data_IF_145522591519
#
_entry.id   IF_145522591519
#
_cell.length_a   1.000
_cell.length_b   1.000
_cell.length_c   1.000
_cell.angle_alpha   90.00
_cell.angle_beta   90.00
_cell.angle_gamma   90.00
#
_symmetry.space_group_name_H-M   'P 1'
#
loop_
_entity.id
_entity.type
_entity.pdbx_description
1 polymer ?
#
# COMPACT_ATOMS: atom_id res chain seq x y z
N UNK A 1 -43.97 -6.77 104.05
CA UNK A 1 -44.75 -5.89 102.23
C UNK A 1 -43.63 -5.63 101.39
N UNK A 2 -43.79 -6.45 100.33
CA UNK A 2 -43.58 -6.28 99.13
C UNK A 2 -42.24 -5.62 98.61
N UNK A 3 -41.05 -6.88 98.22
CA UNK A 3 -39.94 -6.15 98.09
C UNK A 3 -39.93 -6.39 96.25
N UNK A 4 -39.47 -5.60 95.55
CA UNK A 4 -39.50 -5.82 94.03
C UNK A 4 -37.76 -5.89 93.60
N UNK A 5 -38.37 -6.96 92.79
CA UNK A 5 -36.74 -7.55 92.82
C UNK A 5 -36.09 -6.93 91.14
N UNK A 6 -35.24 -5.90 90.96
CA UNK A 6 -34.98 -5.62 89.39
C UNK A 6 -33.78 -6.82 89.04
N UNK A 7 -34.58 -6.98 87.72
CA UNK A 7 -33.33 -8.05 86.96
C UNK A 7 -32.92 -7.47 85.84
N UNK A 8 -31.40 -7.02 85.76
CA UNK A 8 -30.18 -6.63 84.87
C UNK A 8 -30.24 -7.35 83.55
N UNK A 9 -30.81 -6.66 82.35
CA UNK A 9 -30.51 -7.41 81.12
C UNK A 9 -29.19 -6.78 80.39
N UNK A 10 -28.08 -7.69 80.56
CA UNK A 10 -27.27 -7.36 79.71
C UNK A 10 -27.33 -7.44 78.55
N UNK A 11 -27.47 -6.16 77.40
CA UNK A 11 -27.38 -6.31 75.80
C UNK A 11 -26.04 -6.57 75.25
N UNK A 12 -25.45 -7.51 74.76
CA UNK A 12 -24.56 -7.99 74.53
C UNK A 12 -24.68 -7.36 72.77
N UNK A 13 -23.76 -6.17 72.46
CA UNK A 13 -23.39 -5.30 70.81
C UNK A 13 -22.74 -6.35 70.11
N UNK A 14 -22.95 -7.17 69.44
CA UNK A 14 -22.22 -7.79 68.50
C UNK A 14 -21.92 -6.93 67.55
N UNK A 15 -20.40 -6.09 67.16
CA UNK A 15 -19.86 -5.65 66.28
C UNK A 15 -20.07 -6.11 64.77
N UNK A 16 -20.90 -6.84 63.73
CA UNK A 16 -20.01 -7.19 62.78
C UNK A 16 -19.51 -6.52 61.93
N UNK A 17 -18.04 -6.86 61.58
CA UNK A 17 -17.06 -6.19 60.47
C UNK A 17 -17.48 -6.66 59.22
N UNK A 18 -17.77 -5.89 58.50
CA UNK A 18 -18.30 -6.46 57.32
C UNK A 18 -16.75 -6.28 56.09
N UNK A 19 -16.07 -7.30 55.72
CA UNK A 19 -15.00 -7.29 54.97
C UNK A 19 -15.13 -6.99 54.12
N UNK A 20 -15.68 -5.77 53.05
CA UNK A 20 -15.69 -5.56 51.78
C UNK A 20 -14.62 -6.00 50.87
N UNK A 21 -15.04 -7.40 50.42
CA UNK A 21 -13.87 -7.53 49.19
C UNK A 21 -14.26 -6.72 47.95
N UNK A 22 -12.85 -5.56 47.75
CA UNK A 22 -13.03 -5.09 46.77
C UNK A 22 -12.38 -6.03 45.59
N UNK A 23 -13.31 -6.53 44.46
CA UNK A 23 -13.07 -7.19 43.55
C UNK A 23 -12.25 -6.22 42.33
N UNK A 24 -11.34 -6.49 41.77
CA UNK A 24 -10.54 -5.58 40.92
C UNK A 24 -11.61 -6.22 39.25
N UNK A 25 -11.96 -4.54 39.41
CA UNK A 25 -12.73 -4.72 37.87
C UNK A 25 -11.48 -5.33 36.61
N UNK A 26 -11.93 -6.41 36.10
CA UNK A 26 -11.35 -6.61 35.07
C UNK A 26 -11.54 -6.58 33.98
N UNK A 27 -11.36 -5.28 33.62
CA UNK A 27 -11.54 -4.18 32.21
C UNK A 27 -10.90 -5.65 31.17
N UNK A 28 -12.10 -6.06 30.84
CA UNK A 28 -11.63 -7.27 29.41
C UNK A 28 -11.26 -5.86 28.20
N UNK A 29 -10.21 -6.64 27.63
CA UNK A 29 -10.10 -5.09 26.29
C UNK A 29 -11.60 -5.21 24.91
N UNK A 30 -11.40 -4.17 25.10
CA UNK A 30 -12.65 -4.10 24.21
C UNK A 30 -12.62 -4.67 22.77
N UNK A 31 -13.47 -5.72 22.96
CA UNK A 31 -12.82 -6.45 21.15
C UNK A 31 -13.68 -5.14 20.29
N UNK A 32 -12.37 -4.65 19.68
CA UNK A 32 -12.76 -3.70 18.30
C UNK A 32 -13.66 -4.15 17.51
N UNK A 33 -14.78 -3.21 17.36
CA UNK A 33 -16.05 -3.16 16.51
C UNK A 33 -15.56 -3.61 15.23
N UNK A 34 -16.15 -4.91 14.84
CA UNK A 34 -15.50 -5.34 13.12
C UNK A 34 -15.75 -3.76 12.44
N UNK A 35 -15.22 -3.18 11.84
CA UNK A 35 -15.78 -2.05 10.64
C UNK A 35 -15.23 -2.34 9.49
N UNK A 36 -15.89 -1.51 8.23
CA UNK A 36 -15.03 -1.45 7.43
C UNK A 36 -14.53 -0.24 6.94
N UNK A 37 -12.87 -0.82 6.38
CA UNK A 37 -12.00 0.21 5.92
C UNK A 37 -11.83 0.61 4.85
N UNK A 38 -12.11 1.35 4.22
CA UNK A 38 -11.77 2.14 2.63
C UNK A 38 -10.69 2.42 2.71
N UNK A 39 -9.85 1.75 1.40
CA UNK A 39 -8.51 1.98 0.82
C UNK A 39 -8.55 2.33 -0.43
N UNK A 40 -7.79 3.40 -0.76
CA UNK A 40 -7.36 4.28 -1.83
C UNK A 40 -5.95 3.86 -1.89
N UNK A 41 -5.74 2.90 -3.08
CA UNK A 41 -4.23 2.87 -3.01
C UNK A 41 -3.71 2.56 -4.36
N UNK A 42 -3.10 2.77 -5.19
CA UNK A 42 -1.94 3.10 -6.27
C UNK A 42 -2.01 1.59 -6.69
N UNK A 43 -2.39 1.30 -8.46
CA UNK A 43 -2.20 -0.43 -8.49
C UNK A 43 -1.15 -0.39 -8.80
N UNK A 44 0.33 -0.10 -8.25
CA UNK A 44 1.83 -0.71 -8.06
C UNK A 44 1.56 -1.50 -6.86
N UNK A 45 0.51 -1.54 -5.65
CA UNK A 45 0.93 -2.68 -4.74
C UNK A 45 -0.77 -3.75 -4.95
N UNK A 46 -1.49 -3.28 -5.69
CA UNK A 46 -2.60 -4.43 -5.77
C UNK A 46 -2.15 -5.48 -5.70
N UNK A 47 -1.61 -6.15 -6.11
CA UNK A 47 -0.82 -7.88 -6.04
C UNK A 47 -0.77 -7.74 -4.56
N UNK A 48 -0.14 -6.82 -3.86
CA UNK A 48 0.26 -7.35 -2.43
C UNK A 48 -0.93 -7.15 -1.44
N UNK A 49 -1.53 -6.24 -1.68
CA UNK A 49 -2.82 -5.93 -0.79
C UNK A 49 -3.56 -6.80 -1.13
N UNK A 50 -4.27 -7.07 -2.25
CA UNK A 50 -5.51 -8.65 -2.62
C UNK A 50 -4.72 -9.52 -1.80
N UNK A 51 -3.48 -9.65 -1.89
CA UNK A 51 -2.95 -11.11 -1.39
C UNK A 51 -2.82 -11.07 0.64
N UNK A 52 -2.61 -9.80 1.01
CA UNK A 52 -2.68 -9.52 2.71
C UNK A 52 -4.04 -9.28 2.81
N UNK A 53 -4.75 -9.07 2.39
CA UNK A 53 -6.45 -8.87 2.53
C UNK A 53 -6.80 -9.49 3.26
N UNK A 54 -7.01 -10.86 2.53
CA UNK A 54 -7.59 -12.06 3.68
C UNK A 54 -7.53 -12.28 5.21
N UNK A 55 -6.14 -12.08 4.89
CA UNK A 55 -5.46 -12.65 6.15
C UNK A 55 -5.69 -11.55 7.26
N UNK A 56 -5.61 -10.43 7.07
CA UNK A 56 -6.28 -9.55 7.98
C UNK A 56 -7.67 -9.42 8.38
N UNK A 57 -8.16 -9.87 7.16
CA UNK A 57 -10.13 -9.58 7.92
C UNK A 57 -10.43 -10.90 8.77
N UNK A 58 -9.62 -11.88 8.35
CA UNK A 58 -9.72 -13.24 9.28
C UNK A 58 -9.15 -12.77 10.59
N UNK A 59 -8.13 -12.40 10.68
CA UNK A 59 -7.36 -11.96 12.13
C UNK A 59 -8.30 -10.99 12.95
N UNK A 60 -8.81 -10.27 12.08
CA UNK A 60 -9.49 -8.79 12.77
C UNK A 60 -10.70 -8.60 12.92
N UNK A 61 -11.40 -9.20 11.95
CA UNK A 61 -12.79 -9.01 11.87
C UNK A 61 -13.59 -7.73 11.21
N UNK A 62 -12.25 -7.15 10.62
CA UNK A 62 -12.86 -5.73 9.64
C UNK A 62 -12.93 -6.50 8.30
N UNK A 63 -13.66 -5.63 7.90
CA UNK A 63 -14.13 -5.88 6.07
C UNK A 63 -13.07 -4.85 5.13
N UNK A 64 -11.72 -4.66 4.05
CA UNK A 64 -11.41 -3.80 3.57
C UNK A 64 -12.32 -3.98 2.12
N UNK A 65 -12.23 -2.51 1.96
CA UNK A 65 -12.65 -2.34 0.69
C UNK A 65 -11.52 -1.76 0.12
N UNK A 66 -11.31 -1.93 -1.27
CA UNK A 66 -10.17 -1.84 -1.93
C UNK A 66 -10.42 -0.72 -3.27
N UNK A 67 -9.71 0.76 -3.18
CA UNK A 67 -10.14 1.69 -4.77
C UNK A 67 -8.80 1.81 -5.15
N UNK A 68 -8.42 1.02 -6.13
CA UNK A 68 -6.94 1.38 -6.80
C UNK A 68 -6.86 2.24 -8.36
N UNK A 69 -6.16 3.06 -7.90
CA UNK A 69 -6.15 4.11 -9.51
C UNK A 69 -4.31 4.53 -9.61
N UNK A 70 -3.97 4.69 -10.46
CA UNK A 70 -3.08 5.90 -10.53
C UNK A 70 -2.71 7.08 -9.46
N UNK A 71 -1.41 7.59 -9.19
CA UNK A 71 -0.96 8.29 -7.98
C UNK A 71 -1.46 9.73 -8.27
N UNK A 72 -1.56 9.79 -9.59
CA UNK A 72 -2.15 11.79 -10.18
C UNK A 72 -3.44 11.13 -9.78
N UNK A 73 -4.18 10.54 -10.60
CA UNK A 73 -5.78 10.46 -10.55
C UNK A 73 -6.30 10.33 -9.10
N UNK A 74 -5.97 9.57 -8.26
CA UNK A 74 -6.11 8.78 -6.64
C UNK A 74 -5.57 10.71 -5.54
N UNK A 75 -4.55 10.95 -6.17
CA UNK A 75 -4.19 12.55 -5.60
C UNK A 75 -5.48 13.35 -5.87
N UNK A 76 -5.88 13.53 -6.81
CA UNK A 76 -6.64 14.86 -7.63
C UNK A 76 -7.93 14.16 -6.85
N UNK A 77 -8.56 12.82 -7.02
CA UNK A 77 -9.57 12.48 -5.98
C UNK A 77 -10.05 13.13 -4.70
N UNK A 78 -8.75 12.55 -3.71
CA UNK A 78 -8.62 13.15 -2.48
C UNK A 78 -8.58 14.61 -2.43
N UNK A 79 -7.69 15.33 -3.15
CA UNK A 79 -7.71 16.79 -3.15
C UNK A 79 -9.49 17.03 -3.81
N UNK A 80 -10.40 16.72 -4.22
CA UNK A 80 -11.78 16.98 -4.65
C UNK A 80 -12.62 17.15 -3.44
N UNK A 81 -11.94 16.20 -2.28
CA UNK A 81 -12.88 15.81 -1.06
C UNK A 81 -12.87 14.34 -1.18
N UNK A 82 -12.83 13.65 -1.88
CA UNK A 82 -12.81 12.20 -2.13
C UNK A 82 -12.01 11.81 -0.43
N UNK A 83 -12.61 10.38 0.52
CA UNK A 83 -12.21 9.87 1.77
C UNK A 83 -11.81 8.94 1.67
N UNK A 84 -10.66 8.22 2.21
CA UNK A 84 -10.63 6.92 2.73
C UNK A 84 -9.66 6.33 4.06
N UNK A 85 -10.22 5.61 4.68
CA UNK A 85 -9.00 5.24 6.35
C UNK A 85 -8.06 5.29 5.83
N UNK A 86 -7.83 4.42 4.48
CA UNK A 86 -6.07 4.21 4.61
C UNK A 86 -5.45 4.81 3.43
N UNK A 87 -4.59 5.99 2.92
CA UNK A 87 -4.45 6.07 1.35
C UNK A 87 -2.93 5.85 1.35
N UNK A 88 -2.86 4.86 0.22
CA UNK A 88 -1.64 4.10 -0.25
C UNK A 88 -1.26 5.04 -1.80
N UNK A 89 0.27 5.87 -1.37
CA UNK A 89 0.30 6.40 -2.96
C UNK A 89 2.03 6.58 -2.17
N UNK A 90 2.59 7.03 -3.79
CA UNK A 90 4.31 7.46 -3.37
C UNK A 90 4.61 8.34 -2.39
N UNK A 91 5.41 8.29 -1.17
CA UNK A 91 5.60 9.03 -0.10
C UNK A 91 5.78 10.41 -0.61
N UNK A 92 6.21 10.76 -1.35
CA UNK A 92 6.10 12.54 -2.01
C UNK A 92 4.89 13.23 -2.45
N UNK A 93 3.78 12.23 -2.77
CA UNK A 93 1.96 12.40 -2.73
C UNK A 93 1.17 12.34 -1.79
N UNK A 94 1.65 11.82 -0.53
CA UNK A 94 1.50 11.86 0.50
C UNK A 94 1.67 12.98 1.35
N UNK A 95 3.11 13.77 1.74
CA UNK A 95 3.60 14.60 2.14
C UNK A 95 2.67 15.49 1.22
N UNK A 96 2.54 16.05 0.58
CA UNK A 96 1.93 17.15 -0.35
C UNK A 96 0.46 17.20 0.00
N UNK A 97 -0.02 15.78 0.24
CA UNK A 97 -1.39 15.47 0.72
C UNK A 97 -1.99 15.97 2.15
N UNK A 98 -0.73 15.50 2.54
CA UNK A 98 -0.40 15.56 4.51
C UNK A 98 -0.51 17.58 4.72
N UNK A 99 0.38 18.19 3.91
CA UNK A 99 0.39 19.89 4.12
C UNK A 99 -0.49 20.45 3.79
N UNK A 100 -1.71 19.68 3.30
CA UNK A 100 -2.84 20.08 2.65
C UNK A 100 -4.23 20.08 3.69
N UNK A 101 -3.55 18.85 4.49
CA UNK A 101 -4.78 18.51 5.69
C UNK A 101 -5.66 17.35 5.28
N UNK A 102 -5.23 16.52 4.12
CA UNK A 102 -6.31 15.14 3.40
C UNK A 102 -5.16 14.33 4.17
N UNK A 103 -4.21 14.19 4.61
CA UNK A 103 -3.63 12.89 5.26
C UNK A 103 -3.48 13.29 6.93
N UNK A 104 -4.08 12.43 7.98
CA UNK A 104 -3.64 13.13 9.53
C UNK A 104 -2.30 13.08 9.36
N UNK A 105 -1.94 14.37 10.61
CA UNK A 105 -0.40 14.15 10.77
C UNK A 105 0.43 13.22 11.72
N UNK A 106 1.57 12.92 10.87
CA UNK A 106 2.23 11.75 11.56
C UNK A 106 1.89 10.54 11.56
N UNK A 107 0.70 10.23 10.54
CA UNK A 107 0.45 8.87 9.78
C UNK A 107 1.18 8.26 8.74
N UNK A 108 1.95 8.74 7.90
CA UNK A 108 2.69 8.39 7.21
C UNK A 108 3.35 7.18 7.80
N UNK A 109 3.43 5.89 6.91
CA UNK A 109 4.82 4.83 7.46
C UNK A 109 4.85 4.83 6.08
N UNK A 110 6.34 4.73 5.42
CA UNK A 110 6.57 3.80 4.53
C UNK A 110 6.24 2.45 4.27
N UNK A 111 5.98 1.63 3.20
CA UNK A 111 5.87 -0.01 3.11
C UNK A 111 6.96 0.24 2.53
N UNK A 112 6.76 0.23 1.32
CA UNK A 112 8.10 -0.43 0.36
C UNK A 112 8.01 0.62 -0.39
N UNK A 113 9.68 -0.18 -1.39
CA UNK A 113 10.13 0.74 -2.62
C UNK A 113 9.89 -0.44 -3.80
N UNK A 114 9.90 0.23 -4.98
CA UNK A 114 10.07 0.11 -6.46
C UNK A 114 10.55 0.73 -7.27
N UNK A 115 11.56 0.07 -8.67
CA UNK A 115 11.61 0.50 -9.16
C UNK A 115 11.27 0.77 -10.82
N UNK A 116 11.45 1.13 -11.33
CA UNK A 116 11.01 1.31 -12.88
C UNK A 116 11.91 0.15 -13.57
N UNK A 117 11.21 -0.57 -14.23
CA UNK A 117 11.79 -1.59 -14.49
C UNK A 117 11.41 -1.94 -16.03
N UNK A 118 12.37 -2.91 -17.34
CA UNK A 118 11.89 -3.92 -18.24
C UNK A 118 11.51 -5.47 -18.45
N UNK A 119 10.32 -5.11 -18.73
CA UNK A 119 9.62 -6.03 -19.19
C UNK A 119 9.52 -7.12 -20.41
N UNK A 120 9.85 -8.43 -20.09
CA UNK A 120 10.09 -9.56 -21.85
C UNK A 120 8.94 -10.25 -21.50
N UNK A 121 8.43 -11.15 -22.27
CA UNK A 121 7.76 -12.24 -22.74
C UNK A 121 8.44 -13.07 -21.77
N UNK A 122 7.65 -14.00 -20.97
CA UNK A 122 8.60 -15.47 -20.52
C UNK A 122 8.99 -16.44 -21.50
N UNK A 123 10.11 -16.60 -21.25
CA UNK A 123 10.69 -17.67 -21.69
C UNK A 123 11.41 -17.01 -23.38
N UNK A 124 11.24 -15.71 -23.69
CA UNK A 124 11.89 -14.45 -24.21
C UNK A 124 13.87 -14.47 -23.95
N UNK A 125 14.19 -14.18 -24.63
CA UNK A 125 15.95 -13.73 -24.34
C UNK A 125 15.27 -12.64 -23.92
N UNK A 126 16.51 -12.25 -22.53
CA UNK A 126 16.55 -10.60 -21.73
C UNK A 126 17.61 -10.52 -22.61
N UNK A 127 16.87 -8.85 -22.69
CA UNK A 127 18.09 -7.94 -23.71
C UNK A 127 18.91 -7.21 -23.04
N UNK A 128 20.07 -6.84 -23.21
CA UNK A 128 21.07 -6.49 -22.83
C UNK A 128 20.50 -4.84 -22.37
N UNK A 129 20.42 -4.27 -20.84
CA UNK A 129 20.01 -3.01 -20.39
C UNK A 129 21.05 -2.69 -19.54
N UNK A 130 22.08 -3.09 -19.25
CA UNK A 130 23.23 -2.53 -18.76
C UNK A 130 23.77 -1.44 -18.36
N UNK A 131 24.09 -0.72 -19.52
CA UNK A 131 23.96 0.84 -19.46
C UNK A 131 23.32 1.62 -20.37
N UNK A 132 23.61 2.42 -20.02
CA UNK A 132 22.55 3.42 -21.12
C UNK A 132 22.73 3.10 -22.63
N UNK A 133 24.03 3.05 -23.21
CA UNK A 133 24.12 2.60 -24.68
C UNK A 133 23.57 1.69 -24.99
N UNK A 134 23.31 0.40 -23.89
CA UNK A 134 22.85 -0.64 -24.49
C UNK A 134 21.25 -0.67 -24.13
N UNK A 135 20.93 0.43 -23.20
CA UNK A 135 19.04 0.47 -23.43
C UNK A 135 19.12 1.02 -24.55
N UNK A 136 19.80 2.00 -25.41
CA UNK A 136 19.39 2.81 -26.56
C UNK A 136 19.35 1.89 -27.79
N UNK A 137 20.62 1.17 -27.55
CA UNK A 137 20.50 -0.10 -28.60
C UNK A 137 19.34 -1.28 -28.55
N UNK A 138 18.95 -1.66 -27.11
CA UNK A 138 17.71 -2.35 -27.19
C UNK A 138 16.54 -1.56 -27.39
N UNK A 139 16.33 -0.50 -27.61
CA UNK A 139 15.20 0.43 -27.48
C UNK A 139 14.97 0.34 -28.77
N UNK A 140 16.26 0.95 -29.67
CA UNK A 140 16.08 1.10 -31.36
C UNK A 140 15.97 -0.37 -32.06
N UNK A 141 16.35 -1.30 -31.96
CA UNK A 141 16.49 -2.80 -32.13
C UNK A 141 14.62 -3.40 -31.75
N UNK A 142 14.61 -2.54 -30.81
CA UNK A 142 12.96 -3.58 -30.62
C UNK A 142 11.65 -2.97 -31.44
N UNK A 143 10.99 -4.09 -31.92
CA UNK A 143 9.78 -3.93 -32.73
C UNK A 143 8.53 -3.17 -32.23
N UNK A 144 8.18 -2.95 -30.91
CA UNK A 144 7.32 -2.29 -30.10
C UNK A 144 7.46 -2.07 -28.81
N UNK A 145 7.22 -1.24 -28.09
CA UNK A 145 7.93 -0.93 -26.51
C UNK A 145 6.03 -1.03 -25.97
N UNK A 146 5.70 -1.17 -24.83
CA UNK A 146 4.40 -0.50 -23.89
C UNK A 146 4.78 -0.25 -23.09
N UNK A 147 4.15 1.14 -22.37
CA UNK A 147 4.03 1.54 -20.86
C UNK A 147 2.91 2.94 -20.65
N UNK A 148 2.57 2.81 -19.74
CA UNK A 148 1.90 3.48 -18.66
C UNK A 148 1.75 5.11 -19.83
N UNK A 149 0.21 5.35 -19.81
CA UNK A 149 0.41 6.92 -20.80
C UNK A 149 0.45 8.17 -19.68
N UNK A 150 1.98 9.35 -19.96
CA UNK A 150 2.45 9.54 -19.23
C UNK A 150 1.31 10.90 -19.10
N UNK A 151 0.03 11.17 -19.59
CA UNK A 151 -0.88 12.16 -19.88
C UNK A 151 -1.66 11.64 -18.26
N UNK A 152 -2.18 10.47 -18.07
CA UNK A 152 -2.97 9.48 -16.96
C UNK A 152 -1.90 9.64 -16.03
N UNK A 153 -1.23 9.80 -15.56
CA UNK A 153 -0.19 9.90 -14.28
C UNK A 153 0.72 8.68 -13.74
N UNK A 154 0.97 7.79 -14.68
CA UNK A 154 1.29 6.54 -13.77
C UNK A 154 2.78 7.18 -13.43
N UNK A 155 3.52 6.92 -12.70
CA UNK A 155 4.48 6.81 -12.21
C UNK A 155 5.49 6.41 -13.20
N UNK A 156 5.64 5.44 -13.42
CA UNK A 156 6.67 4.39 -14.64
C UNK A 156 6.54 5.25 -15.91
N UNK A 157 5.58 5.59 -16.05
CA UNK A 157 5.18 6.15 -17.44
C UNK A 157 5.13 7.37 -17.98
N UNK A 158 5.11 8.11 -16.53
CA UNK A 158 6.07 9.77 -16.75
C UNK A 158 7.24 9.58 -16.47
N UNK A 159 7.94 8.70 -15.66
CA UNK A 159 9.51 8.51 -15.98
C UNK A 159 9.85 8.22 -16.93
N UNK A 160 9.38 6.78 -17.61
CA UNK A 160 9.47 6.97 -19.08
C UNK A 160 10.42 7.85 -20.35
N UNK A 161 8.57 8.65 -20.19
CA UNK A 161 8.67 9.65 -21.49
C UNK A 161 9.83 10.66 -20.72
N UNK A 162 10.06 10.82 -19.77
CA UNK A 162 11.16 11.96 -19.65
C UNK A 162 12.90 11.12 -20.08
N UNK A 163 13.01 9.83 -19.63
CA UNK A 163 13.78 8.87 -20.02
C UNK A 163 13.96 8.92 -21.57
N UNK A 164 13.47 8.79 -22.30
CA UNK A 164 13.11 9.17 -23.56
C UNK A 164 13.34 10.17 -24.24
N UNK A 165 13.04 11.41 -23.64
CA UNK A 165 12.85 12.78 -24.15
C UNK A 165 14.71 13.09 -23.50
N UNK A 166 15.79 12.61 -22.42
CA UNK A 166 17.01 13.14 -22.03
C UNK A 166 17.80 12.26 -23.11
N UNK A 167 17.25 10.92 -23.57
CA UNK A 167 18.17 10.07 -24.16
C UNK A 167 18.13 10.47 -25.49
N UNK A 168 17.57 12.11 -26.70
CA UNK A 168 16.77 12.00 -27.26
C UNK A 168 16.34 11.07 -28.31
N UNK A 169 15.09 10.22 -27.72
CA UNK A 169 15.27 9.29 -28.35
C UNK A 169 13.00 9.36 -28.82
N UNK A 170 12.82 10.09 -28.24
CA UNK A 170 11.05 10.38 -28.01
C UNK A 170 10.75 10.35 -29.83
N UNK A 171 11.29 10.85 -30.43
CA UNK A 171 10.45 10.58 -32.17
C UNK A 171 10.51 9.12 -33.12
N UNK A 172 12.22 8.56 -31.88
CA UNK A 172 12.21 7.43 -32.88
C UNK A 172 11.32 6.36 -32.29
N UNK A 173 11.24 6.87 -30.90
CA UNK A 173 10.36 5.39 -30.45
C UNK A 173 8.85 5.56 -30.60
N UNK A 174 8.35 7.09 -31.29
CA UNK A 174 7.02 7.14 -30.97
C UNK A 174 6.14 6.02 -31.67
N UNK A 175 6.50 5.56 -33.55
CA UNK A 175 5.80 4.82 -34.43
C UNK A 175 6.03 3.51 -33.53
N UNK A 176 6.71 2.79 -32.67
CA UNK A 176 6.43 1.57 -31.93
C UNK A 176 6.26 1.73 -30.52
N UNK A 177 6.17 3.01 -30.13
CA UNK A 177 5.03 3.22 -28.88
C UNK A 177 3.70 2.54 -28.42
N UNK A 178 3.13 1.94 -27.67
CA UNK A 178 2.12 2.06 -27.02
C UNK A 178 1.47 2.26 -26.14
N UNK A 179 1.16 3.07 -25.45
CA UNK A 179 0.34 3.64 -24.72
C UNK A 179 -0.86 3.24 -24.22
N UNK A 180 -0.61 2.81 -23.01
CA UNK A 180 -2.06 2.02 -22.16
C UNK A 180 -2.28 2.92 -20.87
N UNK A 181 -3.85 3.16 -20.68
CA UNK A 181 -4.05 4.45 -19.41
C UNK A 181 -3.89 3.38 -18.34
N UNK A 182 -3.17 2.53 -17.59
CA UNK A 182 -2.89 1.92 -16.74
C UNK A 182 -1.90 1.15 -16.49
N UNK A 183 -1.66 0.16 -15.35
CA UNK A 183 -0.34 -0.86 -15.26
C UNK A 183 -0.56 -1.98 -16.11
N UNK A 184 -1.26 -2.02 -17.07
CA UNK A 184 -1.30 -3.28 -18.12
C UNK A 184 0.03 -3.54 -18.77
N UNK A 185 1.14 -2.58 -18.80
CA UNK A 185 1.92 -3.07 -19.57
C UNK A 185 2.59 -4.23 -19.60
N UNK A 186 2.82 -5.12 -18.41
CA UNK A 186 3.56 -6.29 -18.41
C UNK A 186 2.38 -7.40 -18.93
N UNK A 187 0.70 -7.55 -18.61
CA UNK A 187 -0.02 -8.43 -19.13
C UNK A 187 -0.03 -8.11 -20.94
N UNK A 188 0.19 -7.36 -21.56
CA UNK A 188 0.37 -7.19 -22.69
C UNK A 188 1.79 -7.81 -23.32
N UNK A 189 2.68 -7.27 -22.83
CA UNK A 189 4.13 -8.46 -22.90
C UNK A 189 3.79 -9.41 -22.50
N UNK A 190 3.21 -10.28 -22.03
CA UNK A 190 2.64 -11.02 -21.14
C UNK A 190 1.96 -12.24 -22.03
N UNK A 191 0.93 -11.76 -23.37
CA UNK A 191 -0.18 -12.12 -23.88
C UNK A 191 1.13 -11.64 -25.62
N UNK A 192 2.06 -11.24 -25.68
CA UNK A 192 2.52 -11.06 -26.89
C UNK A 192 2.94 -10.09 -28.19
N UNK A 193 1.92 -9.11 -27.28
CA UNK A 193 1.18 -7.93 -28.04
C UNK A 193 1.90 -6.39 -28.02
N UNK A 194 2.94 -6.69 -27.46
CA UNK A 194 4.63 -5.53 -27.45
C UNK A 194 5.79 -6.66 -26.94
N UNK A 195 6.41 -6.21 -27.69
CA UNK A 195 8.01 -6.68 -27.14
C UNK A 195 8.50 -6.72 -26.03
N UNK A 196 8.36 -5.21 -25.64
CA UNK A 196 8.84 -5.17 -24.19
C UNK A 196 7.94 -3.94 -23.58
N UNK A 197 7.81 -4.39 -22.23
CA UNK A 197 7.42 -3.26 -21.36
C UNK A 197 8.24 -2.62 -20.27
N UNK A 198 7.29 -1.59 -19.92
CA UNK A 198 7.90 -0.53 -19.10
C UNK A 198 7.21 -0.27 -18.17
N UNK A 199 7.21 -0.66 -16.72
CA UNK A 199 6.17 -0.88 -15.80
C UNK A 199 7.14 -0.56 -14.54
N UNK A 200 6.53 -0.41 -12.94
CA UNK A 200 7.30 -1.05 -11.75
C UNK A 200 7.33 -2.06 -11.87
N UNK A 201 8.37 -2.81 -10.87
CA UNK A 201 8.84 -3.73 -10.58
C UNK A 201 7.86 -4.84 -10.08
N UNK A 202 7.00 -4.59 -9.03
CA UNK A 202 5.87 -4.45 -8.42
C UNK A 202 4.71 -4.87 -9.14
N UNK A 203 4.65 -4.49 -10.35
CA UNK A 203 3.80 -4.27 -11.20
C UNK A 203 4.27 -5.49 -12.73
N UNK A 204 4.92 -5.96 -12.87
CA UNK A 204 5.48 -7.04 -13.80
C UNK A 204 5.90 -8.36 -12.69
N UNK A 205 6.39 -8.58 -12.12
CA UNK A 205 6.82 -9.51 -11.39
C UNK A 205 5.76 -10.08 -10.54
N UNK A 206 4.49 -10.19 -10.46
CA UNK A 206 3.11 -10.96 -10.54
C UNK A 206 2.48 -11.09 -11.46
N UNK A 207 2.66 -11.11 -13.10
CA UNK A 207 1.79 -11.06 -14.00
C UNK A 207 2.75 -12.53 -14.69
N UNK A 208 1.75 -13.43 -14.38
CA UNK A 208 2.22 -14.51 -15.00
C UNK A 208 2.17 -14.65 -16.40
N UNK A 209 3.24 -15.08 -17.32
CA UNK A 209 4.07 -14.80 -18.64
C UNK A 209 4.73 -13.46 -18.92
N UNK A 210 4.91 -12.96 -18.06
CA UNK A 210 5.78 -11.18 -17.98
C UNK A 210 6.87 -12.11 -17.47
N UNK A 211 8.47 -11.49 -17.89
CA UNK A 211 9.49 -11.90 -16.98
C UNK A 211 10.09 -10.31 -16.80
N UNK A 212 10.56 -10.24 -15.69
CA UNK A 212 11.42 -8.86 -15.60
C UNK A 212 12.85 -9.21 -15.78
N UNK A 213 13.45 -8.00 -16.94
CA UNK A 213 14.90 -8.25 -17.30
C UNK A 213 15.26 -7.75 -15.93
N UNK A 214 15.39 -5.92 -15.51
CA UNK A 214 16.00 -5.36 -14.58
C UNK A 214 15.45 -4.19 -14.46
N UNK A 215 15.91 -2.96 -13.56
CA UNK A 215 16.18 -1.35 -13.89
C UNK A 215 16.79 -1.14 -14.82
N UNK A 216 16.07 0.21 -15.10
CA UNK A 216 16.79 0.74 -15.99
C UNK A 216 18.36 0.92 -15.58
N UNK A 217 19.40 1.55 -16.38
CA UNK A 217 20.08 1.43 -15.95
C UNK A 217 20.82 2.76 -15.40
N UNK A 218 21.80 3.12 -14.81
CA UNK A 218 22.64 4.00 -13.43
C UNK A 218 21.59 5.28 -13.47
N UNK A 219 21.67 6.51 -13.62
CA UNK A 219 20.74 7.35 -13.54
C UNK A 219 19.18 7.56 -14.05
N UNK A 220 19.23 6.63 -15.05
CA UNK A 220 17.99 6.68 -15.48
C UNK A 220 17.31 5.56 -14.96
N UNK A 221 17.55 4.92 -14.11
CA UNK A 221 16.83 4.18 -12.65
C UNK A 221 15.95 5.45 -11.45
N UNK A 222 14.39 4.96 -11.53
CA UNK A 222 13.63 5.48 -10.87
C UNK A 222 13.30 4.65 -9.66
N UNK A 223 13.51 4.97 -8.37
CA UNK A 223 13.22 4.39 -7.42
C UNK A 223 11.60 5.01 -6.46
N UNK A 224 10.43 4.69 -6.56
CA UNK A 224 9.58 5.12 -5.88
C UNK A 224 9.58 4.33 -4.59
N UNK A 225 9.03 5.38 -3.61
CA UNK A 225 8.61 4.93 -2.45
C UNK A 225 7.38 4.79 -2.12
N UNK A 226 6.99 3.34 -1.59
CA UNK A 226 5.55 4.16 -1.38
C UNK A 226 5.39 3.92 0.10
N UNK A 227 4.10 4.54 0.52
CA UNK A 227 3.69 4.48 1.71
C UNK A 227 1.80 4.57 2.09
N UNK A 228 1.67 4.67 3.72
CA UNK A 228 0.48 4.31 4.31
C UNK A 228 0.21 5.90 4.63
N UNK A 229 -0.90 6.38 4.53
CA UNK A 229 -1.30 7.37 5.41
C UNK A 229 -2.97 7.32 6.08
N UNK A 230 -3.04 7.26 7.36
CA UNK A 230 -4.22 7.92 7.50
C UNK A 230 -5.33 8.67 6.96
N UNK A 231 -6.78 8.18 6.77
CA UNK A 231 -7.13 9.60 6.69
C UNK A 231 -8.15 10.19 7.59
N UNK A 232 -7.57 11.54 7.56
CA UNK A 232 -8.35 12.49 8.77
C UNK A 232 -9.94 12.77 9.24
N UNK A 233 -10.29 11.95 8.55
CA UNK A 233 -11.82 11.78 8.48
C UNK A 233 -12.25 10.32 9.14
N UNK A 234 -11.07 9.42 9.15
CA UNK A 234 -11.31 7.90 9.24
C UNK A 234 -12.29 7.83 10.51
N UNK A 235 -12.92 7.29 10.61
CA UNK A 235 -14.04 6.69 11.62
C UNK A 235 -13.38 5.19 12.42
N UNK A 236 -12.39 4.72 12.24
CA UNK A 236 -11.88 4.10 12.72
C UNK A 236 -9.96 4.24 12.54
N UNK A 237 -9.60 5.30 13.21
CA UNK A 237 -7.87 5.22 12.95
C UNK A 237 -7.45 3.92 13.79
N UNK A 238 -7.60 3.52 14.55
CA UNK A 238 -7.52 1.99 14.95
C UNK A 238 -7.33 1.09 14.42
N UNK A 239 -8.21 0.35 13.46
CA UNK A 239 -8.23 -0.41 12.42
C UNK A 239 -7.01 0.03 11.01
N UNK A 240 -7.22 1.19 10.73
CA UNK A 240 -6.49 1.81 9.82
C UNK A 240 -4.86 1.70 10.10
N UNK A 241 -4.81 1.90 11.43
CA UNK A 241 -3.06 1.47 11.91
C UNK A 241 -2.91 0.26 11.51
N UNK A 242 -3.83 -0.61 12.20
CA UNK A 242 -3.48 -2.22 12.03
C UNK A 242 -3.44 -2.81 10.95
N UNK A 243 -4.25 -2.17 10.06
CA UNK A 243 -3.95 -2.92 8.37
C UNK A 243 -2.62 -2.17 8.06
N UNK A 244 -1.78 -0.90 8.76
CA UNK A 244 -0.94 -0.64 7.74
C UNK A 244 0.53 -1.12 8.29
N UNK A 245 0.33 -1.64 9.71
CA UNK A 245 0.93 -2.89 10.53
C UNK A 245 0.95 -3.93 10.51
N UNK A 246 -0.41 -4.47 9.52
CA UNK A 246 -0.25 -5.78 9.10
C UNK A 246 0.74 -5.77 7.74
N UNK A 247 0.59 -4.88 6.58
CA UNK A 247 1.33 -5.06 5.37
C UNK A 247 2.82 -4.18 6.23
N UNK A 248 3.23 -3.81 6.95
CA UNK A 248 4.89 -4.20 7.05
C UNK A 248 5.50 -4.64 8.27
N UNK A 249 4.57 -5.66 9.01
CA UNK A 249 5.04 -7.01 9.72
C UNK A 249 5.63 -7.75 8.64
N UNK A 250 6.24 -8.87 9.71
CA UNK A 250 6.87 -10.05 8.76
C UNK A 250 6.29 -10.46 7.16
N UNK A 251 4.80 -11.09 7.71
CA UNK A 251 4.38 -11.38 6.55
C UNK A 251 3.98 -10.46 5.35
N UNK A 252 3.78 -9.35 5.65
CA UNK A 252 3.40 -8.46 4.84
C UNK A 252 4.87 -8.20 4.10
N UNK A 253 5.69 -7.85 4.77
CA UNK A 253 7.24 -7.73 4.11
C UNK A 253 7.68 -9.01 3.24
N UNK A 254 7.55 -10.20 3.54
CA UNK A 254 7.40 -11.21 2.78
C UNK A 254 6.68 -11.23 1.60
N UNK A 255 5.52 -11.02 1.72
CA UNK A 255 4.33 -10.64 0.25
C UNK A 255 5.10 -9.61 -0.47
N UNK A 256 5.22 -8.54 0.00
CA UNK A 256 5.86 -7.29 -0.98
C UNK A 256 7.35 -7.29 -1.13
N UNK A 257 8.19 -8.39 -0.93
CA UNK A 257 9.20 -9.16 -1.51
C UNK A 257 8.65 -9.95 -2.98
N UNK A 258 7.97 -11.44 -2.46
CA UNK A 258 7.24 -11.91 -3.68
C UNK A 258 6.62 -11.06 -4.29
N UNK A 259 6.23 -9.90 -4.59
CA UNK A 259 5.85 -8.80 -5.50
C UNK A 259 6.89 -7.94 -5.92
N UNK A 260 8.28 -8.23 -5.98
CA UNK A 260 9.04 -7.03 -6.61
C UNK A 260 9.10 -5.77 -5.90
N UNK A 261 8.94 -5.47 -4.32
CA UNK A 261 9.12 -4.42 -3.55
C UNK A 261 10.31 -4.73 -3.03
N UNK A 262 11.03 -3.74 -2.90
CA UNK A 262 11.98 -3.84 -1.29
C UNK A 262 11.31 -3.31 -0.13
N UNK A 263 10.66 -4.29 0.82
CA UNK A 263 10.06 -3.54 2.11
C UNK A 263 11.01 -2.42 2.73
N UNK A 264 10.24 -1.61 3.53
CA UNK A 264 10.85 -0.51 4.17
C UNK A 264 11.49 -0.63 5.57
#
# INVERSE_FOLDING_TARGET
>A
MIGKRFTRYAASVAAAIGLAFLLPSLTAPSAASAAEIRVMSTVALSATLDALKPGFETATGHKVTMVYGLIAELRKRIQDGETADVMILSRAALDDLQSQGKVASGSIVNLASSYVAIAVRAGAAKPDIGSVDALKRTLLAARSIVYADPAKGGASGVHFAKVLDRLGMTDQMKPKTILVPGAQAAEIVARGEAEMGVAQASEIVPIAGAQLVGPLPGDLNNVTVFAAGVGPASKDPAGARALIQHITGPVGAGVLKSKGMDPA
#
